data_IF_162277330291
#
_entry.id   IF_162277330291
#
_cell.length_a   1.000
_cell.length_b   1.000
_cell.length_c   1.000
_cell.angle_alpha   90.00
_cell.angle_beta   90.00
_cell.angle_gamma   90.00
#
_symmetry.space_group_name_H-M   'P 1'
#
loop_
_entity.id
_entity.type
_entity.pdbx_description
1 polymer ?
#
# COMPACT_ATOMS: atom_id res chain seq x y z
N UNK A 1 -1.97 -2.45 -48.25
CA UNK A 1 -1.42 -1.71 -48.69
C UNK A 1 -1.43 -0.31 -47.51
N UNK A 2 -0.29 0.24 -46.82
CA UNK A 2 -0.14 1.11 -45.97
C UNK A 2 -0.90 1.58 -44.38
N UNK A 3 -0.66 0.79 -43.75
CA UNK A 3 -0.61 1.84 -42.09
C UNK A 3 0.86 2.53 -41.82
N UNK A 4 0.37 3.77 -41.64
CA UNK A 4 1.25 4.88 -40.62
C UNK A 4 -0.08 6.19 -40.43
N UNK A 5 0.60 6.28 -39.12
CA UNK A 5 1.98 6.16 -38.12
C UNK A 5 1.36 6.95 -37.32
N UNK A 6 2.04 6.84 -35.91
CA UNK A 6 1.96 7.42 -34.72
C UNK A 6 3.59 7.63 -34.60
N UNK A 7 4.06 8.68 -34.04
CA UNK A 7 5.60 9.10 -34.04
C UNK A 7 6.04 8.74 -32.57
N UNK A 8 7.14 8.03 -32.83
CA UNK A 8 7.93 7.90 -31.69
C UNK A 8 9.15 8.84 -31.55
N UNK A 9 9.65 8.77 -30.39
CA UNK A 9 10.77 10.01 -30.15
C UNK A 9 11.82 8.88 -30.07
N UNK A 10 12.58 9.77 -31.12
CA UNK A 10 14.51 9.00 -30.99
C UNK A 10 15.16 9.65 -30.01
N UNK A 11 15.63 8.82 -28.73
CA UNK A 11 16.74 9.05 -27.84
C UNK A 11 17.73 8.15 -29.17
N UNK A 12 18.69 8.59 -29.17
CA UNK A 12 19.82 8.16 -29.83
C UNK A 12 21.01 7.97 -28.71
N UNK A 13 21.78 6.80 -28.62
CA UNK A 13 22.36 6.34 -27.52
C UNK A 13 23.46 6.80 -28.21
N UNK A 14 24.41 7.67 -27.83
CA UNK A 14 26.26 8.04 -28.15
C UNK A 14 26.62 7.19 -27.13
N UNK A 15 27.58 6.06 -27.69
CA UNK A 15 28.57 5.61 -26.68
C UNK A 15 29.70 6.21 -26.77
N UNK A 16 30.41 6.57 -25.53
CA UNK A 16 32.01 6.80 -25.23
C UNK A 16 32.18 6.60 -23.90
N UNK A 17 32.41 5.22 -23.41
CA UNK A 17 34.24 4.91 -23.33
C UNK A 17 34.35 5.22 -22.23
N UNK A 18 34.76 4.69 -21.27
CA UNK A 18 35.23 4.54 -20.15
C UNK A 18 35.26 3.52 -19.10
N UNK A 19 35.80 2.38 -19.47
CA UNK A 19 36.55 1.46 -18.65
C UNK A 19 36.01 0.76 -16.95
N UNK A 20 36.23 -0.89 -17.12
CA UNK A 20 36.55 -1.14 -15.78
C UNK A 20 35.27 -2.30 -14.89
N UNK A 21 34.82 -3.18 -15.25
CA UNK A 21 34.74 -4.79 -14.53
C UNK A 21 36.07 -4.61 -13.64
N UNK A 22 35.88 -5.32 -12.90
CA UNK A 22 35.23 -6.74 -12.31
C UNK A 22 34.55 -6.44 -10.70
N UNK A 23 33.64 -7.61 -10.49
CA UNK A 23 33.87 -8.54 -9.21
C UNK A 23 34.42 -8.46 -8.12
N UNK A 24 34.28 -7.85 -6.76
CA UNK A 24 35.00 -8.78 -5.85
C UNK A 24 34.09 -7.64 -4.18
N UNK A 25 33.68 -8.77 -3.69
CA UNK A 25 33.71 -8.27 -1.90
C UNK A 25 32.23 -7.07 -1.24
N UNK A 26 31.58 -8.17 -1.55
CA UNK A 26 31.06 -8.51 0.43
C UNK A 26 29.98 -9.13 0.83
N UNK A 27 30.52 -10.47 0.82
CA UNK A 27 30.06 -11.14 1.68
C UNK A 27 31.18 -11.23 2.83
N UNK A 28 30.81 -10.54 4.06
CA UNK A 28 32.12 -10.75 4.99
C UNK A 28 30.80 -9.84 6.75
N UNK A 29 30.58 -11.05 7.61
CA UNK A 29 29.18 -10.23 8.67
C UNK A 29 30.07 -9.34 9.14
N UNK A 30 29.66 -8.73 9.31
CA UNK A 30 30.40 -7.55 10.37
C UNK A 30 29.23 -7.59 11.49
N UNK A 31 28.58 -8.22 12.34
CA UNK A 31 28.05 -8.15 14.12
C UNK A 31 29.23 -6.96 14.65
N UNK A 32 28.28 -5.48 14.21
CA UNK A 32 28.67 -4.76 14.67
C UNK A 32 28.77 -4.78 16.43
N UNK A 33 29.09 -5.18 17.01
CA UNK A 33 29.66 -4.97 18.77
C UNK A 33 28.86 -3.84 18.92
N UNK A 34 27.40 -3.29 19.35
CA UNK A 34 26.76 -2.63 20.57
C UNK A 34 27.61 -2.65 21.90
N UNK A 35 28.29 -1.43 22.52
CA UNK A 35 29.18 -1.25 23.91
C UNK A 35 27.96 -1.68 24.56
N UNK A 36 28.19 -1.36 26.24
CA UNK A 36 27.15 -1.35 26.42
C UNK A 36 27.36 -0.42 27.36
N UNK A 37 26.57 0.68 27.85
CA UNK A 37 26.58 1.68 28.90
C UNK A 37 26.08 2.98 28.42
N UNK A 38 24.69 3.53 28.54
CA UNK A 38 23.92 4.67 28.09
C UNK A 38 22.44 4.67 28.24
N UNK A 39 22.32 4.64 29.44
CA UNK A 39 21.01 4.63 29.66
C UNK A 39 20.47 6.31 29.38
N UNK A 40 20.41 7.01 28.52
CA UNK A 40 19.61 7.84 28.36
C UNK A 40 18.73 7.80 27.74
N UNK A 41 17.14 7.64 28.67
CA UNK A 41 15.91 7.12 28.95
C UNK A 41 15.27 8.42 28.01
N UNK A 42 15.43 7.97 26.83
CA UNK A 42 14.40 9.43 26.03
C UNK A 42 13.11 8.59 26.18
N UNK A 43 12.69 9.54 27.42
CA UNK A 43 11.03 9.38 27.26
C UNK A 43 10.20 9.36 25.73
N UNK A 44 9.48 8.66 25.60
CA UNK A 44 8.55 8.92 24.26
C UNK A 44 7.72 10.59 24.81
N UNK A 45 7.97 11.61 23.99
CA UNK A 45 6.92 12.82 24.05
C UNK A 45 5.59 12.37 23.40
N UNK A 46 5.00 12.02 24.32
CA UNK A 46 3.04 11.30 23.98
C UNK A 46 2.85 13.10 23.80
N UNK A 47 2.43 12.84 22.75
CA UNK A 47 1.83 14.71 21.96
C UNK A 47 0.78 14.37 22.55
N UNK A 48 0.26 15.92 22.94
CA UNK A 48 -1.00 16.07 23.89
C UNK A 48 -2.06 16.06 23.15
N UNK A 49 -3.04 15.50 23.33
CA UNK A 49 -4.64 15.74 22.84
C UNK A 49 -5.50 15.44 24.08
N UNK A 50 -5.71 16.54 24.77
CA UNK A 50 -6.17 16.57 26.07
C UNK A 50 -7.85 16.50 25.94
N UNK A 51 -8.15 15.13 25.47
CA UNK A 51 -9.69 14.47 26.09
C UNK A 51 -9.49 13.64 26.74
N UNK A 52 -9.69 13.79 27.97
CA UNK A 52 -10.05 12.69 29.22
C UNK A 52 -9.75 11.34 28.68
N UNK A 53 -9.11 10.99 29.07
CA UNK A 53 -8.02 9.61 29.61
C UNK A 53 -8.71 8.34 29.68
N UNK A 54 -9.69 7.80 28.50
CA UNK A 54 -9.91 6.70 28.40
C UNK A 54 -8.81 5.64 28.31
N UNK A 55 -8.08 4.59 28.58
CA UNK A 55 -7.08 3.42 28.27
C UNK A 55 -6.87 3.43 26.56
N UNK A 56 -6.24 3.94 26.34
CA UNK A 56 -5.97 3.46 24.69
C UNK A 56 -5.89 2.36 24.11
N UNK A 57 -6.63 1.80 23.18
CA UNK A 57 -6.91 0.35 22.46
C UNK A 57 -5.76 -0.41 22.64
N UNK A 58 -4.45 0.40 22.24
CA UNK A 58 -2.86 -0.56 22.32
C UNK A 58 -2.32 -0.74 23.57
N UNK A 59 -2.49 0.20 24.54
CA UNK A 59 -2.34 0.30 25.43
C UNK A 59 -2.94 -0.66 26.70
N UNK A 60 -4.53 -1.30 26.34
CA UNK A 60 -5.13 -2.35 26.57
C UNK A 60 -4.83 -3.41 26.22
N UNK A 61 -4.25 -3.47 25.19
CA UNK A 61 -3.60 -5.09 24.67
C UNK A 61 -2.15 -5.29 25.33
N UNK A 62 -1.69 -4.30 25.92
CA UNK A 62 -0.20 -4.36 26.27
C UNK A 62 0.81 -4.12 24.54
N UNK A 63 0.27 -3.71 23.70
CA UNK A 63 0.78 -3.36 22.74
C UNK A 63 1.52 -1.48 22.46
N UNK A 64 2.78 -1.70 22.53
CA UNK A 64 3.52 -0.25 22.25
C UNK A 64 3.17 0.48 20.64
N UNK A 65 2.92 1.41 20.66
CA UNK A 65 3.08 2.54 19.82
C UNK A 65 4.29 2.98 18.72
N UNK A 66 4.55 2.66 17.11
CA UNK A 66 6.13 3.03 17.08
C UNK A 66 5.68 4.08 16.03
N UNK A 67 6.17 5.19 16.09
CA UNK A 67 6.62 6.39 15.09
C UNK A 67 7.18 5.47 13.76
N UNK A 68 6.92 5.62 12.76
CA UNK A 68 6.78 4.98 11.54
C UNK A 68 7.47 5.55 10.41
N UNK A 69 8.91 6.06 10.51
CA UNK A 69 9.90 6.93 9.26
C UNK A 69 10.21 6.24 8.11
N UNK A 70 10.02 4.98 8.05
CA UNK A 70 10.69 3.77 6.98
C UNK A 70 9.12 3.91 5.53
N UNK A 71 8.43 4.13 5.75
CA UNK A 71 7.59 4.27 4.81
C UNK A 71 6.34 3.37 4.97
N UNK A 72 5.66 2.07 3.96
CA UNK A 72 4.67 1.62 3.85
C UNK A 72 5.30 0.47 4.14
N UNK A 73 5.29 -0.13 5.54
CA UNK A 73 5.69 -1.34 6.32
C UNK A 73 4.70 -1.76 6.64
N UNK A 74 4.54 -3.09 5.84
CA UNK A 74 3.16 -4.35 6.49
C UNK A 74 3.16 -4.57 7.07
N UNK A 75 4.33 -4.91 7.94
CA UNK A 75 4.50 -5.07 9.21
C UNK A 75 3.88 -4.23 10.61
N UNK A 76 4.31 -2.54 9.78
CA UNK A 76 3.53 -1.77 11.22
C UNK A 76 1.97 -1.27 10.44
N UNK A 77 1.69 -2.47 9.64
CA UNK A 77 -0.31 -2.00 8.84
C UNK A 77 -0.37 -1.36 8.10
N UNK A 78 1.33 -0.30 7.68
CA UNK A 78 1.23 0.26 5.98
C UNK A 78 1.01 1.37 6.36
N UNK A 79 0.11 2.37 5.90
CA UNK A 79 -0.62 3.89 5.65
C UNK A 79 -1.41 3.95 6.70
N UNK A 80 -1.80 5.01 7.40
CA UNK A 80 -2.77 5.74 7.99
C UNK A 80 -3.58 6.37 6.87
N UNK A 81 -5.27 6.06 8.09
CA UNK A 81 -6.25 7.02 7.30
C UNK A 81 -5.82 8.33 7.77
N UNK A 82 -6.02 9.30 6.56
CA UNK A 82 -6.79 10.73 7.01
C UNK A 82 -7.79 11.04 8.07
N UNK A 83 -7.88 12.07 8.53
CA UNK A 83 -8.73 11.99 10.01
C UNK A 83 -10.72 12.16 9.01
N UNK A 84 -10.92 12.76 7.90
CA UNK A 84 -11.93 12.58 7.26
C UNK A 84 -12.34 11.21 6.62
N UNK A 85 -11.34 10.23 6.04
CA UNK A 85 -12.01 9.31 6.31
C UNK A 85 -12.16 8.23 7.14
N UNK A 86 -11.54 8.93 8.38
CA UNK A 86 -12.10 7.78 9.89
C UNK A 86 -12.85 8.19 9.74
N UNK A 87 -14.01 9.32 10.26
CA UNK A 87 -14.60 10.08 10.46
C UNK A 87 -16.18 9.47 9.39
N UNK A 88 -15.81 9.49 7.92
CA UNK A 88 -16.74 9.37 6.59
C UNK A 88 -16.78 7.63 7.44
N UNK A 89 -16.21 7.06 7.95
CA UNK A 89 -16.27 5.87 8.30
C UNK A 89 -16.92 5.13 9.57
N UNK A 90 -16.92 6.16 10.65
CA UNK A 90 -17.46 6.21 11.60
C UNK A 90 -19.06 6.38 11.04
N UNK A 91 -19.45 6.97 10.46
CA UNK A 91 -20.58 7.61 9.92
C UNK A 91 -20.98 6.22 9.66
N UNK A 92 -20.52 5.77 8.16
CA UNK A 92 -20.98 4.80 7.71
C UNK A 92 -21.35 3.08 8.65
N UNK A 93 -20.86 3.28 9.55
CA UNK A 93 -20.75 1.84 9.98
C UNK A 93 -22.33 1.89 10.90
N UNK A 94 -23.24 3.34 11.39
CA UNK A 94 -24.11 3.48 11.89
C UNK A 94 -25.32 2.99 10.93
N UNK A 95 -25.34 2.62 9.74
CA UNK A 95 -26.39 2.49 8.91
C UNK A 95 -26.26 0.77 8.22
N UNK A 96 -27.54 0.19 7.59
CA UNK A 96 -27.65 -0.31 6.82
C UNK A 96 -27.93 -0.14 5.12
N UNK A 97 -27.40 -0.73 4.43
CA UNK A 97 -26.95 -0.35 2.69
C UNK A 97 -27.48 -1.49 2.06
N UNK A 98 -27.57 -1.75 1.33
CA UNK A 98 -27.18 -2.92 -0.10
C UNK A 98 -26.27 -2.71 -0.58
N UNK A 99 -25.22 -3.73 -0.44
CA UNK A 99 -23.49 -3.68 -0.46
C UNK A 99 -23.30 -3.85 -2.00
N UNK A 100 -24.79 -4.31 -3.05
CA UNK A 100 -24.49 -4.75 -4.39
C UNK A 100 -24.75 -3.35 -5.04
N UNK A 101 -25.25 -2.51 -3.90
CA UNK A 101 -25.67 -1.13 -4.54
C UNK A 101 -24.27 -0.03 -4.43
N UNK A 102 -23.75 -0.20 -3.31
CA UNK A 102 -22.58 0.27 -2.66
C UNK A 102 -21.25 -0.41 -3.61
N UNK A 103 -21.23 -1.39 -4.12
CA UNK A 103 -20.00 -2.16 -5.10
C UNK A 103 -19.75 -1.66 -6.40
N UNK A 104 -21.25 -1.00 -6.83
CA UNK A 104 -21.79 -0.40 -7.97
C UNK A 104 -21.22 0.97 -7.96
N UNK A 105 -21.26 1.61 -7.23
CA UNK A 105 -21.66 3.06 -6.87
C UNK A 105 -19.74 3.47 -6.86
N UNK A 106 -19.14 2.43 -5.92
CA UNK A 106 -17.72 2.46 -5.81
C UNK A 106 -16.68 2.41 -7.19
N UNK A 107 -17.18 1.01 -7.70
CA UNK A 107 -16.91 0.85 -9.07
C UNK A 107 -16.85 1.97 -9.74
N UNK A 108 -17.90 2.57 -9.98
CA UNK A 108 -17.94 4.13 -10.45
C UNK A 108 -16.97 4.78 -10.55
N UNK A 109 -17.01 5.11 -9.72
CA UNK A 109 -15.92 6.20 -8.66
C UNK A 109 -14.72 5.71 -8.81
N UNK A 110 -14.33 4.52 -8.72
CA UNK A 110 -13.14 4.29 -8.86
C UNK A 110 -12.41 4.63 -10.67
N UNK A 111 -13.42 4.14 -11.45
CA UNK A 111 -13.35 3.82 -13.09
C UNK A 111 -13.29 5.53 -13.61
N UNK A 112 -13.78 6.32 -13.01
CA UNK A 112 -14.23 7.51 -13.68
C UNK A 112 -12.67 8.01 -13.11
N UNK A 113 -11.76 7.74 -11.96
CA UNK A 113 -10.42 8.25 -10.95
C UNK A 113 -9.10 7.51 -12.62
N UNK A 114 -9.38 6.37 -12.44
CA UNK A 114 -8.78 5.51 -13.16
C UNK A 114 -8.61 5.40 -14.61
N UNK A 115 -9.75 6.07 -15.45
CA UNK A 115 -9.90 5.96 -16.70
C UNK A 115 -10.20 5.06 -17.24
N UNK A 116 -10.70 3.54 -16.41
CA UNK A 116 -11.23 2.48 -16.76
C UNK A 116 -12.53 2.46 -17.55
N UNK A 117 -13.01 1.47 -18.21
CA UNK A 117 -14.06 0.42 -18.78
C UNK A 117 -14.96 0.38 -17.32
N UNK A 118 -14.44 -0.11 -16.25
CA UNK A 118 -15.31 -0.27 -14.96
C UNK A 118 -13.90 -0.91 -14.12
N UNK A 119 -14.30 -1.02 -12.72
CA UNK A 119 -13.58 -1.31 -11.38
C UNK A 119 -14.43 -2.00 -10.80
N UNK A 120 -13.94 -3.28 -9.74
CA UNK A 120 -14.73 -3.84 -8.73
C UNK A 120 -13.63 -3.75 -7.40
N UNK A 121 -14.11 -3.47 -6.03
CA UNK A 121 -13.52 -3.51 -5.03
C UNK A 121 -12.81 -4.98 -4.22
N UNK A 122 -12.20 -5.11 -4.02
CA UNK A 122 -12.09 -6.67 -3.70
C UNK A 122 -11.66 -6.16 -1.92
N UNK A 123 -11.38 -7.85 -0.92
CA UNK A 123 -10.74 -8.03 0.02
C UNK A 123 -9.10 -7.72 0.02
N UNK A 124 -8.65 -7.47 -1.21
CA UNK A 124 -7.53 -7.11 -1.26
C UNK A 124 -6.76 -7.47 -2.50
N UNK A 125 -5.45 -7.23 -2.72
CA UNK A 125 -4.55 -6.98 -4.06
C UNK A 125 -4.65 -8.67 -4.33
N UNK A 126 -3.90 -9.85 -3.65
CA UNK A 126 -4.17 -10.95 -3.89
C UNK A 126 -5.34 -11.66 -4.35
N UNK A 127 -6.65 -11.15 -3.42
CA UNK A 127 -7.92 -12.03 -3.67
C UNK A 127 -8.42 -10.73 -5.45
N UNK A 128 -7.90 -9.94 -5.92
CA UNK A 128 -8.26 -9.13 -6.90
C UNK A 128 -7.61 -10.21 -7.96
N UNK A 129 -6.01 -10.49 -7.83
CA UNK A 129 -5.53 -11.78 -8.75
C UNK A 129 -5.86 -12.66 -8.89
N UNK A 130 -6.16 -13.57 -8.21
CA UNK A 130 -7.03 -14.46 -8.18
C UNK A 130 -8.33 -14.87 -9.19
N UNK A 131 -9.22 -13.71 -8.70
CA UNK A 131 -10.60 -13.66 -9.28
C UNK A 131 -10.08 -12.99 -10.87
N UNK A 132 -8.83 -12.17 -11.19
CA UNK A 132 -8.99 -11.72 -12.92
C UNK A 132 -7.93 -13.58 -13.20
N UNK A 133 -7.63 -13.97 -12.14
CA UNK A 133 -7.08 -15.06 -13.58
C UNK A 133 -7.91 -16.20 -13.25
N UNK A 134 -8.72 -16.32 -12.40
CA UNK A 134 -10.04 -17.29 -12.84
C UNK A 134 -11.10 -16.52 -14.08
N UNK A 135 -10.84 -15.06 -13.99
CA UNK A 135 -11.37 -14.74 -15.22
C UNK A 135 -11.12 -15.10 -16.33
N UNK A 136 -9.48 -14.61 -16.19
CA UNK A 136 -8.86 -15.06 -17.77
C UNK A 136 -9.03 -16.71 -18.35
N UNK A 137 -8.91 -17.63 -17.20
CA UNK A 137 -8.93 -18.99 -17.93
C UNK A 137 -10.76 -19.25 -17.89
N UNK A 138 -11.27 -19.11 -17.31
CA UNK A 138 -12.75 -19.15 -17.53
C UNK A 138 -14.01 -18.39 -18.66
N UNK A 139 -12.95 -16.92 -19.02
CA UNK A 139 -13.75 -16.35 -19.89
C UNK A 139 -14.98 -16.19 -19.73
N UNK A 140 -15.68 -16.14 -20.89
CA UNK A 140 -17.19 -15.95 -20.55
C UNK A 140 -17.68 -17.14 -20.33
N UNK A 141 -17.47 -18.41 -20.29
CA UNK A 141 -17.90 -19.32 -19.53
C UNK A 141 -18.67 -19.42 -18.09
N UNK A 142 -19.98 -18.27 -18.67
CA UNK A 142 -20.66 -18.94 -16.78
C UNK A 142 -21.22 -20.07 -15.85
N UNK A 143 -20.80 -21.29 -16.43
CA UNK A 143 -20.65 -22.66 -15.95
C UNK A 143 -19.92 -22.76 -15.21
N UNK A 144 -18.87 -22.37 -15.51
CA UNK A 144 -17.63 -22.74 -14.54
C UNK A 144 -16.46 -21.60 -13.69
N UNK A 145 -17.57 -20.24 -13.71
CA UNK A 145 -17.52 -19.55 -12.61
C UNK A 145 -18.16 -19.39 -10.76
#
# INVERSE_FOLDING_TARGET
MKKDGFPSPSHSCGTLGGERHPERLCAAGQVAQLRPGGASAIMPSVGEDGRRAKMDVYQRLSVAKRVNGAGLLTRLGGSLMEAQTLDVMREAAGAFVDLAELQTRAGEAIARHTGTEAAIVTGGAAAALTLATAAAITRADVALM
#
